data_IF_063648187579
#
_entry.id   IF_063648187579
#
_cell.length_a   1.000
_cell.length_b   1.000
_cell.length_c   1.000
_cell.angle_alpha   90.00
_cell.angle_beta   90.00
_cell.angle_gamma   90.00
#
_symmetry.space_group_name_H-M   'P 1'
#
loop_
_entity.id
_entity.type
_entity.pdbx_description
1 polymer ?
#
# COMPACT_ATOMS: atom_id res chain seq x y z
N UNK A 1 -2.18 8.03 -11.52
CA UNK A 1 -2.46 9.57 -11.42
C UNK A 1 -2.72 9.24 -10.08
N UNK A 2 -1.82 9.80 -9.23
CA UNK A 2 -2.39 9.76 -7.82
C UNK A 2 -3.93 10.66 -6.86
N UNK A 3 -3.68 11.82 -7.79
CA UNK A 3 -4.29 13.33 -7.71
C UNK A 3 -5.89 12.67 -8.37
N UNK A 4 -6.23 12.11 -9.21
CA UNK A 4 -7.77 11.63 -9.76
C UNK A 4 -7.53 9.73 -10.31
N UNK A 5 -7.53 9.13 -9.57
CA UNK A 5 -7.18 7.75 -9.85
C UNK A 5 -9.10 6.89 -10.63
N UNK A 6 -10.05 8.71 -10.31
CA UNK A 6 -10.95 7.75 -10.81
C UNK A 6 -11.44 8.32 -12.26
N UNK A 7 -10.80 9.48 -12.58
CA UNK A 7 -10.60 9.80 -14.22
C UNK A 7 -9.62 9.02 -14.41
N UNK A 8 -8.73 8.21 -14.16
CA UNK A 8 -7.98 7.71 -14.94
C UNK A 8 -8.26 6.06 -14.79
N UNK A 9 -9.30 5.80 -13.97
CA UNK A 9 -10.03 3.91 -14.28
C UNK A 9 -11.12 4.51 -15.24
N UNK A 10 -11.94 5.91 -15.35
CA UNK A 10 -12.66 6.46 -16.53
C UNK A 10 -12.58 6.64 -17.87
N UNK A 11 -10.94 6.40 -18.16
CA UNK A 11 -10.17 6.02 -19.60
C UNK A 11 -10.28 4.71 -20.10
N UNK A 12 -10.54 4.08 -19.48
CA UNK A 12 -10.28 2.79 -19.85
C UNK A 12 -11.81 2.02 -20.14
N UNK A 13 -12.03 1.00 -21.16
CA UNK A 13 -13.62 0.68 -21.22
C UNK A 13 -14.24 0.25 -20.07
N UNK A 14 -13.81 -0.57 -18.86
CA UNK A 14 -14.38 -0.84 -17.67
C UNK A 14 -13.22 -1.04 -16.82
N UNK A 15 -14.23 -1.32 -15.27
CA UNK A 15 -13.22 -1.92 -14.67
C UNK A 15 -12.25 -3.43 -14.65
N UNK A 16 -12.74 -4.00 -15.42
CA UNK A 16 -12.03 -5.29 -16.16
C UNK A 16 -11.16 -5.16 -16.93
N UNK A 17 -10.76 -4.32 -17.39
CA UNK A 17 -10.04 -3.63 -18.55
C UNK A 17 -8.91 -3.09 -17.88
N UNK A 18 -9.30 -1.98 -16.93
CA UNK A 18 -8.56 -2.02 -15.31
C UNK A 18 -7.51 -3.11 -15.10
N UNK A 19 -8.24 -3.91 -14.52
CA UNK A 19 -8.12 -5.12 -13.81
C UNK A 19 -6.88 -5.70 -14.62
N UNK A 20 -7.14 -6.43 -15.71
CA UNK A 20 -6.33 -7.27 -16.76
C UNK A 20 -5.35 -6.44 -16.69
N UNK A 21 -5.30 -4.64 -17.46
CA UNK A 21 -3.92 -4.51 -17.17
C UNK A 21 -2.85 -4.49 -16.15
N UNK A 22 -3.46 -4.13 -14.77
CA UNK A 22 -2.54 -4.50 -13.75
C UNK A 22 -1.99 -5.70 -13.84
N UNK A 23 -3.34 -6.64 -13.82
CA UNK A 23 -3.05 -8.14 -13.59
C UNK A 23 -1.20 -8.38 -14.48
N UNK A 24 -1.76 -8.10 -15.97
CA UNK A 24 -0.43 -7.96 -16.82
C UNK A 24 0.82 -7.53 -16.25
N UNK A 25 0.59 -6.31 -15.61
CA UNK A 25 1.78 -5.92 -15.06
C UNK A 25 2.60 -6.54 -14.08
N UNK A 26 1.89 -7.14 -13.48
CA UNK A 26 2.54 -8.20 -12.47
C UNK A 26 2.90 -9.27 -12.95
N UNK A 27 2.33 -10.00 -14.08
CA UNK A 27 2.53 -11.44 -14.50
C UNK A 27 3.26 -11.54 -15.68
N UNK A 28 3.35 -10.12 -16.36
CA UNK A 28 4.24 -10.20 -17.83
C UNK A 28 5.54 -10.32 -17.28
N UNK A 29 6.17 -11.43 -17.64
CA UNK A 29 8.04 -11.13 -17.45
C UNK A 29 8.53 -9.61 -18.38
N UNK A 30 9.61 -9.50 -17.75
CA UNK A 30 10.43 -8.50 -18.56
C UNK A 30 10.88 -8.88 -19.80
N UNK A 31 11.00 -8.16 -21.13
CA UNK A 31 11.11 -8.66 -22.16
C UNK A 31 12.78 -8.25 -22.39
N UNK A 32 13.77 -8.31 -21.35
CA UNK A 32 15.40 -8.09 -21.35
C UNK A 32 15.57 -6.61 -21.77
N UNK A 33 14.67 -5.59 -21.80
CA UNK A 33 15.22 -4.17 -21.81
C UNK A 33 15.62 -3.70 -20.63
N UNK A 34 15.78 -4.23 -19.52
CA UNK A 34 15.56 -3.78 -18.01
C UNK A 34 17.17 -2.71 -17.97
N UNK A 35 16.66 -1.59 -17.50
CA UNK A 35 17.45 -0.65 -17.64
C UNK A 35 18.55 -0.72 -16.23
N UNK A 36 19.97 -1.14 -15.78
CA UNK A 36 20.73 -1.73 -15.10
C UNK A 36 20.59 -1.36 -13.75
N UNK A 37 19.80 0.17 -13.18
CA UNK A 37 19.39 0.53 -12.54
C UNK A 37 18.17 0.04 -11.84
N UNK A 38 17.44 -0.78 -12.63
CA UNK A 38 16.04 -1.43 -11.96
C UNK A 38 16.53 -2.34 -11.84
N UNK A 39 15.47 -2.74 -10.39
CA UNK A 39 15.98 -4.18 -9.61
C UNK A 39 14.28 -4.83 -8.86
N UNK A 40 14.23 -6.08 -8.75
CA UNK A 40 12.92 -6.41 -7.54
C UNK A 40 11.95 -6.39 -8.66
N UNK A 41 12.01 -6.81 -9.90
CA UNK A 41 11.00 -7.18 -10.78
C UNK A 41 9.70 -8.05 -10.61
N UNK A 42 8.80 -7.84 -10.52
CA UNK A 42 7.44 -8.66 -10.11
C UNK A 42 6.41 -8.39 -11.57
N UNK A 43 6.81 -9.56 -12.32
CA UNK A 43 6.86 -9.29 -13.66
C UNK A 43 7.17 -8.20 -14.66
N UNK A 44 6.77 -7.23 -15.29
CA UNK A 44 6.91 -5.66 -15.41
C UNK A 44 6.88 -4.75 -14.47
N UNK A 45 6.76 -4.64 -13.58
CA UNK A 45 6.38 -3.90 -12.01
C UNK A 45 7.94 -4.17 -11.66
N UNK A 46 8.30 -2.79 -11.50
CA UNK A 46 9.86 -2.55 -10.87
C UNK A 46 9.80 -2.44 -9.43
N UNK A 47 9.62 -2.70 -8.19
CA UNK A 47 9.85 -2.28 -7.10
C UNK A 47 10.62 -1.52 -6.50
N UNK A 48 12.63 -1.66 -7.10
CA UNK A 48 13.41 -1.02 -6.64
C UNK A 48 13.43 1.17 -7.69
N UNK A 49 12.13 1.10 -7.56
CA UNK A 49 11.94 2.60 -8.58
C UNK A 49 10.47 2.96 -8.12
N UNK A 50 10.79 4.09 -7.39
CA UNK A 50 9.13 5.37 -7.16
C UNK A 50 8.47 5.22 -7.59
N UNK A 51 8.71 5.59 -9.06
CA UNK A 51 7.14 5.89 -9.93
C UNK A 51 6.02 5.08 -9.87
N UNK A 52 6.48 3.29 -9.18
CA UNK A 52 5.51 2.18 -9.28
C UNK A 52 4.72 2.05 -7.76
N UNK A 53 5.46 2.87 -6.95
CA UNK A 53 5.13 2.26 -5.52
C UNK A 53 3.76 2.44 -5.06
N UNK A 54 2.81 3.48 -6.15
CA UNK A 54 1.62 3.36 -5.44
C UNK A 54 0.82 3.15 -6.35
N UNK A 55 1.40 1.88 -7.63
CA UNK A 55 0.31 1.65 -8.63
C UNK A 55 -0.55 0.23 -8.28
N UNK A 56 -0.14 -0.73 -6.75
CA UNK A 56 -0.51 -1.77 -6.46
C UNK A 56 -2.07 -1.29 -6.35
N UNK A 57 -2.29 0.15 -5.49
CA UNK A 57 -3.06 0.38 -4.79
C UNK A 57 -4.45 0.73 -5.68
N UNK A 58 -3.94 1.09 -7.25
CA UNK A 58 -5.42 1.03 -7.81
C UNK A 58 -6.33 0.08 -8.32
N UNK A 59 -6.12 -1.18 -7.51
CA UNK A 59 -7.35 -1.89 -7.43
C UNK A 59 -8.54 -1.54 -6.48
N UNK A 60 -7.91 -0.70 -5.40
CA UNK A 60 -8.83 -0.62 -4.56
C UNK A 60 -10.11 0.55 -5.17
N UNK A 61 -9.70 1.28 -6.42
CA UNK A 61 -10.55 1.63 -7.15
C UNK A 61 -11.22 1.64 -8.18
N UNK A 62 -11.32 -0.25 -8.39
CA UNK A 62 -12.06 -1.05 -9.29
C UNK A 62 -12.55 -2.12 -8.41
N UNK A 63 -12.46 -2.22 -7.50
CA UNK A 63 -13.19 -2.89 -6.00
C UNK A 63 -12.49 -4.38 -6.08
N UNK A 64 -11.39 -4.31 -5.64
CA UNK A 64 -10.46 -5.77 -6.00
C UNK A 64 -9.52 -5.03 -5.18
N UNK A 65 -9.76 -4.59 -3.72
CA UNK A 65 -8.79 -4.42 -2.63
C UNK A 65 -8.09 -5.41 -2.24
N UNK A 66 -8.36 -6.69 -1.86
CA UNK A 66 -7.94 -7.77 -1.89
C UNK A 66 -6.30 -8.48 -2.72
N UNK A 67 -6.79 -8.05 -3.82
CA UNK A 67 -5.63 -7.81 -4.94
C UNK A 67 -4.53 -6.77 -4.85
N UNK A 68 -4.86 -5.87 -4.47
CA UNK A 68 -3.73 -4.67 -4.02
C UNK A 68 -2.76 -5.26 -3.16
N UNK A 69 -3.57 -6.34 -1.33
CA UNK A 69 -2.99 -6.55 -0.20
C UNK A 69 -1.83 -7.96 -1.20
N UNK A 70 -2.84 -8.19 -1.94
CA UNK A 70 -1.87 -9.96 -2.62
C UNK A 70 -0.75 -9.25 -3.04
N UNK A 71 -0.75 -8.14 -3.68
CA UNK A 71 0.74 -7.43 -4.39
C UNK A 71 1.48 -7.05 -3.48
N UNK A 72 0.65 -6.11 -2.03
CA UNK A 72 1.85 -5.21 -1.39
C UNK A 72 2.27 -6.79 -0.27
N UNK A 73 2.03 -7.90 -0.56
CA UNK A 73 2.41 -8.52 0.92
C UNK A 73 3.24 -9.96 -0.03
N UNK A 74 2.96 -9.46 -1.28
CA UNK A 74 4.10 -10.27 -2.11
C UNK A 74 5.77 -9.55 -2.08
N UNK A 75 5.65 -8.33 -2.46
CA UNK A 75 6.66 -6.89 -2.50
C UNK A 75 7.58 -6.92 -0.52
N UNK A 76 6.45 -6.68 -0.10
CA UNK A 76 6.74 -7.14 1.37
C UNK A 76 7.85 -8.40 1.66
N UNK A 77 7.09 -9.35 1.55
CA UNK A 77 7.89 -10.69 1.82
C UNK A 77 9.43 -10.94 0.91
N UNK A 78 8.73 -10.55 -0.12
CA UNK A 78 10.34 -10.60 -1.70
C UNK A 78 11.42 -9.66 -1.40
N UNK A 79 11.31 -8.27 -1.10
CA UNK A 79 12.17 -7.90 -1.62
C UNK A 79 12.58 -6.88 -0.35
N UNK A 80 12.12 -6.93 0.77
CA UNK A 80 12.56 -6.68 2.02
C UNK A 80 12.75 -7.97 3.25
N UNK A 81 14.02 -7.63 3.40
CA UNK A 81 14.56 -9.10 3.98
C UNK A 81 15.45 -8.52 5.11
N UNK A 82 16.17 -9.35 6.28
CA UNK A 82 17.46 -9.05 7.07
C UNK A 82 17.88 -10.54 6.54
N UNK A 83 19.90 -10.19 7.17
CA UNK A 83 20.67 -10.82 6.72
C UNK A 83 22.27 -11.11 5.49
N UNK A 84 22.96 -11.84 5.82
CA UNK A 84 23.85 -11.60 4.67
C UNK A 84 23.73 -11.86 3.52
N UNK A 85 22.23 -12.61 3.24
CA UNK A 85 21.81 -13.32 2.20
C UNK A 85 20.51 -12.41 1.60
N UNK A 86 20.17 -11.39 2.38
CA UNK A 86 18.69 -10.68 2.79
C UNK A 86 19.06 -9.74 1.66
N UNK A 87 18.61 -9.34 0.30
CA UNK A 87 18.10 -8.24 0.07
C UNK A 87 17.18 -6.95 0.68
N UNK A 88 18.06 -6.30 1.11
CA UNK A 88 17.73 -5.16 2.28
C UNK A 88 16.46 -4.66 1.37
N UNK A 89 16.57 -4.22 0.31
CA UNK A 89 16.03 -3.15 -0.79
C UNK A 89 16.17 -4.35 -1.62
N UNK A 90 15.16 -3.61 -2.40
CA UNK A 90 14.54 -3.93 -3.99
C UNK A 90 15.75 -3.40 -4.95
N UNK A 91 16.29 -2.49 -4.23
CA UNK A 91 16.62 -0.98 -5.40
C UNK A 91 17.82 -0.09 -4.03
N UNK A 92 18.44 0.94 -4.46
CA UNK A 92 18.50 1.82 -3.60
C UNK A 92 17.29 2.49 -2.67
N UNK A 93 17.96 2.73 -1.52
CA UNK A 93 16.69 3.20 -0.39
C UNK A 93 16.27 4.53 -0.30
N UNK A 94 17.32 5.41 -1.66
CA UNK A 94 17.09 6.40 -2.04
C UNK A 94 16.37 7.69 -0.59
N UNK A 95 17.35 7.86 0.39
CA UNK A 95 17.05 8.43 1.65
C UNK A 95 15.85 8.39 2.20
N UNK A 96 15.38 6.86 2.61
CA UNK A 96 14.53 6.10 2.81
C UNK A 96 13.04 6.16 2.34
N UNK A 97 12.87 6.71 1.33
CA UNK A 97 11.69 6.17 0.49
C UNK A 97 11.54 4.52 0.55
N UNK A 98 11.83 3.81 0.11
CA UNK A 98 11.39 2.59 0.23
C UNK A 98 11.72 1.94 1.86
N UNK A 99 12.51 2.17 2.58
CA UNK A 99 11.92 1.50 3.84
C UNK A 99 10.50 2.24 4.52
N UNK A 100 10.73 3.82 4.05
CA UNK A 100 9.17 4.18 4.68
C UNK A 100 8.07 4.06 3.78
N UNK A 101 8.05 3.17 2.66
CA UNK A 101 7.34 2.14 2.56
C UNK A 101 6.62 1.29 2.71
N UNK A 102 7.77 0.48 2.99
CA UNK A 102 7.77 -0.68 4.06
C UNK A 102 7.01 -0.29 5.32
N UNK A 103 7.32 0.70 5.88
CA UNK A 103 6.85 0.88 7.45
C UNK A 103 5.24 1.18 7.59
N UNK A 104 4.99 2.23 6.58
CA UNK A 104 3.26 2.78 6.07
C UNK A 104 2.52 1.65 6.18
N UNK A 105 3.35 0.36 4.67
CA UNK A 105 2.35 -1.04 4.47
C UNK A 105 2.31 -1.80 5.69
N UNK A 106 3.17 -1.90 6.40
CA UNK A 106 3.40 -2.78 7.56
C UNK A 106 2.68 -2.57 8.49
N UNK A 107 2.83 -1.39 8.85
CA UNK A 107 1.52 -0.74 10.11
C UNK A 107 0.30 -0.39 9.56
N UNK A 108 -0.03 -1.09 8.28
CA UNK A 108 -1.51 -0.77 7.78
C UNK A 108 -2.29 0.67 7.11
N UNK A 109 -1.50 1.57 6.56
CA UNK A 109 -1.75 2.84 6.31
C UNK A 109 -0.66 3.22 5.04
N UNK A 110 -0.97 4.14 3.93
CA UNK A 110 -0.04 4.73 2.85
C UNK A 110 -0.61 5.58 2.75
N UNK A 111 0.27 6.35 1.95
CA UNK A 111 0.10 8.04 1.24
C UNK A 111 -0.06 7.97 -0.12
N UNK A 112 -1.37 7.56 -0.73
CA UNK A 112 -1.72 7.22 -1.73
C UNK A 112 -1.16 8.72 -3.25
N UNK A 113 -2.01 9.40 -2.27
CA UNK A 113 -1.41 10.79 -2.98
C UNK A 113 -1.15 11.75 -1.91
N UNK A 114 0.54 12.19 -2.33
CA UNK A 114 1.40 12.84 -0.97
C UNK A 114 0.66 14.31 -0.82
N UNK A 115 0.34 14.80 -1.68
CA UNK A 115 -0.31 16.29 -1.33
C UNK A 115 -1.66 16.36 -0.88
N UNK A 116 -2.94 15.10 -0.46
CA UNK A 116 -3.64 14.69 0.05
C UNK A 116 -3.56 14.65 1.77
N UNK A 117 -4.42 15.40 2.48
CA UNK A 117 -4.10 14.65 3.51
C UNK A 117 -4.89 13.32 4.35
N UNK A 118 -4.53 12.84 3.81
CA UNK A 118 -5.27 11.20 3.84
C UNK A 118 -4.47 10.42 3.64
N UNK A 119 -4.56 9.09 4.47
CA UNK A 119 -4.05 7.95 4.11
C UNK A 119 -4.72 6.38 3.91
N UNK A 120 -4.34 5.69 2.55
CA UNK A 120 -4.89 4.53 1.90
C UNK A 120 -4.81 3.37 3.39
N UNK A 121 -5.95 2.54 3.89
CA UNK A 121 -5.83 1.82 4.45
C UNK A 121 -5.00 0.44 4.44
N UNK A 122 -4.43 -0.29 4.59
CA UNK A 122 -4.02 -1.67 3.89
C UNK A 122 -4.23 -2.44 5.03
N UNK A 123 -3.99 -3.93 4.61
CA UNK A 123 -3.87 -5.03 5.77
C UNK A 123 -2.39 -4.41 6.72
N UNK A 124 -2.79 -4.50 8.11
CA UNK A 124 -1.29 -4.35 8.47
C UNK A 124 -0.80 -5.53 8.79
N UNK A 125 0.79 -5.75 9.22
CA UNK A 125 1.06 -7.09 9.42
C UNK A 125 0.97 -7.45 10.75
N UNK A 126 0.74 -6.24 11.18
CA UNK A 126 0.79 -6.64 13.15
C UNK A 126 -0.80 -5.91 13.42
N UNK A 127 -1.02 -7.02 14.94
CA UNK A 127 -2.29 -7.32 15.29
C UNK A 127 -2.21 -5.73 15.89
N UNK A 128 -1.89 -5.19 16.30
CA UNK A 128 -1.27 -4.03 17.15
C UNK A 128 -0.27 -3.25 16.94
N UNK A 129 -0.19 -1.80 16.34
CA UNK A 129 0.59 -0.55 16.60
C UNK A 129 0.11 0.41 17.50
N UNK A 130 0.85 1.11 18.15
CA UNK A 130 0.89 2.39 18.38
C UNK A 130 2.02 2.86 18.49
N UNK A 131 2.11 4.42 18.15
CA UNK A 131 2.87 5.39 17.87
C UNK A 131 2.63 6.82 18.93
N UNK A 132 3.53 7.48 19.30
CA UNK A 132 3.38 8.70 19.63
C UNK A 132 3.53 9.59 18.86
N UNK A 133 2.42 10.45 18.66
CA UNK A 133 2.62 11.90 18.01
C UNK A 133 3.72 12.72 19.01
N UNK A 134 3.98 13.96 18.15
CA UNK A 134 4.81 15.12 18.46
C UNK A 134 3.67 15.72 19.56
N UNK A 135 2.33 15.35 19.73
CA UNK A 135 1.83 16.10 20.33
C UNK A 135 1.30 15.63 21.87
N UNK A 136 1.98 14.39 22.02
CA UNK A 136 2.03 13.75 22.72
C UNK A 136 0.74 12.53 23.15
N UNK A 137 -0.12 13.10 22.11
CA UNK A 137 -0.93 11.81 21.83
C UNK A 137 -0.52 10.40 21.53
N UNK A 138 -1.38 9.52 21.91
CA UNK A 138 -0.88 8.14 21.27
C UNK A 138 -1.99 7.48 20.23
N UNK A 139 -1.47 7.07 18.86
CA UNK A 139 -2.32 7.10 17.75
C UNK A 139 -2.27 5.29 17.64
N UNK A 140 -3.24 4.51 17.63
CA UNK A 140 -3.81 3.09 17.94
C UNK A 140 -4.08 2.44 16.31
N UNK A 141 -3.77 1.72 15.72
CA UNK A 141 -3.80 0.41 14.51
C UNK A 141 -4.53 -0.84 15.37
N UNK A 142 -5.41 -1.27 15.46
CA UNK A 142 -5.67 -1.99 15.15
C UNK A 142 -6.33 -3.44 14.46
N UNK A 143 -5.73 -4.65 13.91
CA UNK A 143 -6.19 -5.39 13.39
C UNK A 143 -6.68 -6.64 14.24
N UNK A 144 -7.67 -6.97 13.52
CA UNK A 144 -8.51 -8.62 13.91
C UNK A 144 -9.13 -9.10 12.87
N UNK A 145 -8.77 -10.40 12.90
CA UNK A 145 -8.57 -11.17 11.61
C UNK A 145 -7.52 -11.38 11.24
N UNK A 146 -7.37 -12.14 9.78
CA UNK A 146 -6.37 -12.60 8.81
C UNK A 146 -6.76 -12.48 7.25
N UNK A 147 -5.81 -13.01 6.70
CA UNK A 147 -6.41 -12.85 5.29
C UNK A 147 -5.69 -11.50 4.57
N UNK A 148 -6.49 -11.10 3.06
CA UNK A 148 -5.93 -9.72 2.36
C UNK A 148 -7.10 -9.21 1.88
N UNK A 149 -8.17 -9.17 2.19
CA UNK A 149 -9.96 -8.74 2.28
C UNK A 149 -9.79 -7.82 3.58
N UNK A 150 -10.30 -6.62 3.77
CA UNK A 150 -10.85 -6.08 4.48
C UNK A 150 -12.16 -5.93 4.71
N UNK A 151 -12.61 -6.56 5.85
CA UNK A 151 -14.00 -5.85 5.99
C UNK A 151 -14.97 -4.98 6.12
N UNK A 152 -14.34 -4.71 7.41
CA UNK A 152 -14.57 -3.09 8.15
C UNK A 152 -13.98 -2.43 8.41
N UNK A 153 -14.22 -1.08 8.66
CA UNK A 153 -12.70 -0.44 9.21
C UNK A 153 -13.51 0.87 9.73
N UNK A 154 -13.20 0.88 11.05
CA UNK A 154 -13.37 2.55 12.06
C UNK A 154 -12.48 3.35 12.63
N UNK A 155 -12.97 4.27 12.70
CA UNK A 155 -12.33 5.57 13.05
C UNK A 155 -12.58 6.13 14.64
N UNK A 156 -11.87 5.96 15.66
CA UNK A 156 -12.59 6.41 17.24
C UNK A 156 -14.12 5.77 17.07
N UNK A 157 -13.88 4.39 16.67
CA UNK A 157 -15.56 3.79 16.82
C UNK A 157 -16.71 4.50 15.88
N UNK A 158 -16.17 5.08 14.89
CA UNK A 158 -17.22 5.16 13.39
C UNK A 158 -16.90 4.86 12.42
N UNK A 159 -17.92 4.14 11.79
CA UNK A 159 -17.52 3.33 10.34
C UNK A 159 -16.51 4.29 9.66
N UNK A 160 -15.77 4.08 8.39
CA UNK A 160 -14.99 4.64 8.02
C UNK A 160 -15.81 4.73 6.37
N UNK A 161 -16.18 5.84 5.64
CA UNK A 161 -16.96 5.63 4.62
C UNK A 161 -15.05 5.75 3.68
N UNK A 162 -15.42 4.27 2.86
CA UNK A 162 -14.30 4.08 1.79
C UNK A 162 -12.61 3.79 2.29
N UNK A 163 -11.99 3.77 1.60
CA UNK A 163 -10.26 3.47 2.48
C UNK A 163 -9.59 4.37 2.88
N UNK A 164 -9.79 4.93 2.97
CA UNK A 164 -9.09 6.94 3.07
C UNK A 164 -9.28 7.05 4.59
N UNK A 165 -8.33 7.17 5.18
CA UNK A 165 -8.00 7.53 6.94
C UNK A 165 -7.46 8.97 6.86
N UNK A 166 -8.59 10.43 7.42
CA UNK A 166 -7.64 11.58 7.06
C UNK A 166 -6.39 11.99 8.24
N UNK A 167 -5.63 12.49 7.97
CA UNK A 167 -4.52 13.09 8.58
C UNK A 167 -5.04 14.15 9.95
N UNK A 168 -6.15 14.43 9.89
CA UNK A 168 -6.95 15.11 11.12
C UNK A 168 -7.25 14.07 12.10
N UNK A 169 -7.92 13.04 11.52
CA UNK A 169 -8.33 11.80 12.75
C UNK A 169 -6.63 11.36 13.18
N UNK A 170 -5.76 10.53 12.52
CA UNK A 170 -4.88 10.48 12.94
C UNK A 170 -4.11 11.54 14.01
N UNK A 171 -4.25 12.86 13.77
CA UNK A 171 -3.49 14.22 14.78
C UNK A 171 -4.09 14.24 16.23
N UNK A 172 -5.55 13.94 15.92
CA UNK A 172 -6.60 13.44 17.29
C UNK A 172 -6.34 12.20 18.20
N UNK A 173 -5.42 11.40 18.04
CA UNK A 173 -4.75 9.93 18.82
C UNK A 173 -6.59 9.41 18.60
N UNK A 174 -6.73 9.39 17.70
CA UNK A 174 -8.06 8.38 17.14
C UNK A 174 -7.65 6.87 17.27
N UNK A 175 -8.27 6.12 17.16
CA UNK A 175 -8.27 4.42 17.29
C UNK A 175 -8.91 4.28 15.92
N UNK A 176 -8.10 3.39 15.17
CA UNK A 176 -8.30 2.96 13.18
C UNK A 176 -8.22 1.55 14.06
N UNK A 177 -9.05 0.95 13.37
CA UNK A 177 -9.73 -0.70 13.58
C UNK A 177 -10.10 -1.15 12.54
N UNK A 178 -9.33 -2.23 11.99
CA UNK A 178 -9.63 -2.87 10.67
C UNK A 178 -9.83 -4.57 10.61
N UNK A 179 -10.88 -4.60 10.31
CA UNK A 179 -11.37 -6.13 10.84
C UNK A 179 -11.06 -6.59 9.63
N UNK A 180 -10.64 -8.16 8.95
CA UNK A 180 -10.59 -8.53 7.80
C UNK A 180 -10.94 -9.95 7.78
N UNK A 181 -10.36 -10.66 7.07
CA UNK A 181 -11.05 -12.01 6.50
C UNK A 181 -10.76 -12.72 8.27
#
# INVERSE_FOLDING_TARGET
APHDPQGMVALYPSKEAVERKLDSLFTTPCGGYEAFNLTGYLGTYCHGNQPGHSIPYTYYFIDRQEKAQHILNTLMHKYYGMGKEGLAYAGMDDAGEMSSWYVLNAIGIYTYSPADPEYIVTVPLFDKVRFKLGSGQEFTIVKEGGGEKIKSVTIGGQPLQGWFVRHEDLAKGKELRIVTE
#
